data_IF_972346621074
#
_entry.id   IF_972346621074
#
_cell.length_a   1.000
_cell.length_b   1.000
_cell.length_c   1.000
_cell.angle_alpha   90.00
_cell.angle_beta   90.00
_cell.angle_gamma   90.00
#
_symmetry.space_group_name_H-M   'P 1'
#
loop_
_entity.id
_entity.type
_entity.pdbx_description
1 polymer ?
#
# COMPACT_ATOMS: atom_id res chain seq x y z
N UNK A 1 0.70 4.93 16.07
CA UNK A 1 0.98 4.06 14.58
C UNK A 1 2.28 3.50 14.63
N UNK A 2 2.82 2.39 13.88
CA UNK A 2 4.12 1.67 14.55
C UNK A 2 4.96 2.93 13.10
N UNK A 3 6.08 3.18 13.05
CA UNK A 3 7.20 3.89 12.34
C UNK A 3 7.37 3.09 10.59
N UNK A 4 7.13 1.76 10.87
CA UNK A 4 7.13 0.60 9.91
C UNK A 4 5.60 0.72 8.80
N UNK A 5 4.48 0.84 9.61
CA UNK A 5 3.20 0.94 9.15
C UNK A 5 2.81 1.90 8.02
N UNK A 6 3.67 3.61 9.02
CA UNK A 6 3.66 4.44 8.15
C UNK A 6 4.63 4.60 6.86
N UNK A 7 5.58 3.76 7.00
CA UNK A 7 6.46 3.82 5.95
C UNK A 7 5.86 3.07 4.46
N UNK A 8 5.13 1.77 5.06
CA UNK A 8 4.37 0.79 3.97
C UNK A 8 3.06 1.92 3.55
N UNK A 9 2.85 2.85 4.35
CA UNK A 9 1.87 3.68 3.32
C UNK A 9 1.94 4.63 2.82
N UNK A 10 2.58 5.37 2.78
CA UNK A 10 4.27 6.41 2.72
C UNK A 10 4.26 5.40 0.71
N UNK A 11 4.19 4.10 1.10
CA UNK A 11 5.13 3.51 -0.22
C UNK A 11 4.01 2.88 -0.80
N UNK A 12 2.82 2.77 -0.39
CA UNK A 12 1.41 2.03 -1.24
C UNK A 12 0.77 3.30 -1.60
N UNK A 13 1.08 4.39 -0.94
CA UNK A 13 0.57 5.90 -1.86
C UNK A 13 1.53 5.93 -2.76
N UNK A 14 2.50 5.95 -2.44
CA UNK A 14 3.67 6.27 -3.96
C UNK A 14 3.21 5.60 -4.90
N UNK A 15 3.21 4.24 -4.53
CA UNK A 15 2.86 2.74 -5.79
C UNK A 15 1.50 3.55 -6.45
N UNK A 16 0.20 3.57 -5.77
CA UNK A 16 -0.78 3.81 -6.34
C UNK A 16 -1.07 4.89 -7.03
N UNK A 17 0.00 5.97 -6.94
CA UNK A 17 -0.17 7.40 -7.57
C UNK A 17 0.72 6.92 -8.88
N UNK A 18 1.82 6.31 -8.71
CA UNK A 18 2.51 6.78 -9.93
C UNK A 18 2.07 5.40 -10.77
N UNK A 19 1.42 4.44 -10.70
CA UNK A 19 0.20 3.20 -11.36
C UNK A 19 -0.70 4.25 -11.90
N UNK A 20 -1.69 5.22 -11.49
CA UNK A 20 -2.34 5.49 -11.89
C UNK A 20 -2.23 6.83 -12.86
N UNK A 21 -0.71 7.51 -12.91
CA UNK A 21 -0.01 8.36 -13.96
C UNK A 21 0.47 7.58 -15.12
N UNK A 22 1.12 6.32 -14.74
CA UNK A 22 1.41 5.28 -16.00
C UNK A 22 0.57 4.24 -16.41
N UNK A 23 -0.64 3.89 -15.76
CA UNK A 23 -1.48 3.43 -16.64
C UNK A 23 -2.92 3.68 -15.94
N UNK A 24 -3.85 4.04 -16.84
CA UNK A 24 -5.09 4.47 -17.13
C UNK A 24 -6.01 3.64 -15.48
N UNK A 25 -5.17 2.60 -14.85
CA UNK A 25 -5.87 1.92 -13.51
C UNK A 25 -4.79 1.56 -12.95
N UNK A 26 -5.14 1.29 -11.36
CA UNK A 26 -4.55 1.16 -10.44
C UNK A 26 -5.44 0.25 -9.28
N UNK A 27 -4.63 -0.62 -8.87
CA UNK A 27 -5.15 -1.86 -8.10
C UNK A 27 -4.11 -1.48 -7.08
N UNK A 28 -4.64 -1.64 -5.45
CA UNK A 28 -4.77 -1.55 -4.37
C UNK A 28 -4.18 -2.70 -3.74
N UNK A 29 -4.60 -3.77 -4.21
CA UNK A 29 -4.48 -5.04 -3.61
C UNK A 29 -3.52 -5.94 -4.44
N UNK A 30 -3.20 -5.34 -5.46
CA UNK A 30 -2.09 -5.71 -6.31
C UNK A 30 -1.13 -5.29 -5.70
N UNK A 31 -0.87 -3.94 -5.80
CA UNK A 31 0.01 -3.16 -4.77
C UNK A 31 0.57 -4.30 -3.12
N UNK A 32 -0.42 -4.27 -2.43
CA UNK A 32 -0.42 -4.84 -1.53
C UNK A 32 0.09 -6.32 -1.49
N UNK A 33 -0.08 -6.98 -2.63
CA UNK A 33 0.05 -8.74 -2.23
C UNK A 33 1.71 -8.61 -2.99
N UNK A 34 2.18 -7.37 -3.84
CA UNK A 34 3.56 -7.66 -4.50
C UNK A 34 4.74 -7.15 -3.31
N UNK A 35 3.92 -6.03 -2.49
CA UNK A 35 4.65 -5.79 -0.77
C UNK A 35 4.82 -6.84 0.21
N UNK A 36 4.28 -7.80 0.57
CA UNK A 36 3.50 -8.92 1.32
C UNK A 36 4.90 -10.20 0.68
N UNK A 37 4.80 -9.89 -0.76
CA UNK A 37 6.00 -11.24 -1.04
C UNK A 37 6.95 -10.91 -1.56
N UNK A 38 7.45 -9.37 -1.43
CA UNK A 38 9.10 -9.07 -0.84
C UNK A 38 9.09 -8.72 0.16
N UNK A 39 8.26 -8.42 1.28
CA UNK A 39 8.42 -8.33 2.72
C UNK A 39 7.57 -9.45 3.79
N UNK A 40 8.05 -10.52 3.30
CA UNK A 40 7.06 -11.57 4.16
C UNK A 40 6.77 -11.54 6.00
N UNK A 41 7.82 -11.40 6.27
CA UNK A 41 7.97 -11.31 7.65
C UNK A 41 7.22 -9.66 8.09
N UNK A 42 6.63 -8.67 7.52
CA UNK A 42 5.81 -7.53 7.68
C UNK A 42 4.54 -7.58 7.46
N UNK A 43 4.09 -8.97 6.85
CA UNK A 43 2.75 -9.25 6.77
C UNK A 43 2.01 -8.28 7.37
N UNK A 44 1.70 -8.00 8.52
CA UNK A 44 1.03 -7.76 9.52
C UNK A 44 0.89 -6.08 9.39
N UNK A 45 1.98 -5.54 9.17
CA UNK A 45 1.97 -3.98 9.18
C UNK A 45 1.50 -3.63 7.73
N UNK A 46 1.87 -4.08 6.78
CA UNK A 46 1.39 -4.58 5.15
C UNK A 46 0.06 -3.98 5.30
N UNK A 47 -0.63 -5.10 5.73
CA UNK A 47 -2.35 -5.30 6.01
C UNK A 47 -2.64 -3.96 6.65
N UNK A 48 -2.02 -3.63 7.46
CA UNK A 48 -2.41 -2.40 8.44
C UNK A 48 -2.32 -1.17 7.60
N UNK A 49 -1.05 -1.25 6.70
CA UNK A 49 -0.99 0.51 5.77
C UNK A 49 -2.27 -0.35 4.96
N UNK A 50 -2.39 -1.10 4.26
CA UNK A 50 -3.11 -1.46 3.16
C UNK A 50 -4.70 -0.91 3.91
N UNK A 51 -5.29 -1.28 4.33
CA UNK A 51 -6.54 -0.41 5.11
C UNK A 51 -6.55 1.12 5.86
N UNK A 52 -5.49 1.53 6.02
CA UNK A 52 -5.41 3.05 6.17
C UNK A 52 -5.44 3.50 4.79
N UNK A 53 -4.62 3.12 3.69
CA UNK A 53 -4.91 3.46 2.72
C UNK A 53 -6.12 3.65 1.73
N UNK A 54 -6.95 2.42 2.11
CA UNK A 54 -8.08 2.19 1.64
C UNK A 54 -8.82 3.21 1.95
N UNK A 55 -8.87 3.21 3.63
CA UNK A 55 -9.31 4.02 4.17
C UNK A 55 -9.43 5.84 3.51
N UNK A 56 -8.08 6.05 3.46
CA UNK A 56 -8.14 7.53 2.78
C UNK A 56 -8.08 7.65 1.17
N UNK A 57 -8.43 6.46 0.60
CA UNK A 57 -9.08 6.85 -0.88
C UNK A 57 -10.45 6.85 -0.95
N UNK A 58 -11.07 6.35 0.28
CA UNK A 58 -12.57 6.39 -0.01
C UNK A 58 -13.64 7.57 1.25
N UNK A 59 -12.57 8.15 1.79
CA UNK A 59 -12.83 9.05 2.92
C UNK A 59 -13.20 10.35 1.77
#
# INVERSE_FOLDING_TARGET
MNTEILSFVEKMEAALLNDLVTTDSSDLYEIAVEMIAQHKDSYKNICQAYEVVKHNLVG
#
